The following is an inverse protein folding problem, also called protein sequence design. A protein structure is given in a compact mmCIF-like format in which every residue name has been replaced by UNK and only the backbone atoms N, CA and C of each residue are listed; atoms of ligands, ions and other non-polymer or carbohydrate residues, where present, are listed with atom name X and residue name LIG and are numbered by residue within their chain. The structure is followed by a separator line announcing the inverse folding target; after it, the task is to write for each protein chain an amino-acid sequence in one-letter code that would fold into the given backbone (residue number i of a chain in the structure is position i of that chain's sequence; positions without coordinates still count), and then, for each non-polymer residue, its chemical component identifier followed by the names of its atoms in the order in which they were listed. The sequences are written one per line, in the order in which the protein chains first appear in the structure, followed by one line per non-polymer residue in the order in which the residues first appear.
data_IF_000294420870
#
_entry.id   IF_000294420870
#
_cell.length_a   1.000
_cell.length_b   1.000
_cell.length_c   1.000
_cell.angle_alpha   90.00
_cell.angle_beta   90.00
_cell.angle_gamma   90.00
#
_symmetry.space_group_name_H-M   'P 1'
#
loop_
_entity.id
_entity.type
_entity.pdbx_description
1 polymer ?
#
# COMPACT_ATOMS: atom_id res chain seq x y z
N UNK A 1 24.83 3.97 -4.62
CA UNK A 1 24.14 3.52 -6.00
C UNK A 1 23.45 1.65 -5.72
N UNK A 2 24.18 0.92 -4.49
CA UNK A 2 23.40 -0.12 -4.20
C UNK A 2 22.23 0.31 -2.99
N UNK A 3 22.63 1.16 -2.59
CA UNK A 3 21.21 1.62 -1.99
C UNK A 3 19.89 1.99 -2.09
N UNK A 4 20.23 2.43 -3.44
CA UNK A 4 18.65 2.47 -4.18
C UNK A 4 18.18 1.31 -4.74
N UNK A 5 18.75 0.34 -5.06
CA UNK A 5 18.95 -1.30 -5.62
C UNK A 5 17.69 -1.84 -4.27
N UNK A 6 18.43 -1.50 -3.10
CA UNK A 6 17.89 -2.24 -1.53
C UNK A 6 16.68 -0.90 -1.23
N UNK A 7 16.34 -0.16 -1.58
CA UNK A 7 15.02 0.60 -0.83
C UNK A 7 13.79 0.06 -2.24
N UNK A 8 14.58 0.03 -3.27
CA UNK A 8 13.40 -0.66 -4.47
C UNK A 8 12.87 -1.84 -4.02
N UNK A 9 14.07 -2.90 -3.37
CA UNK A 9 13.35 -3.89 -3.06
C UNK A 9 12.38 -3.86 -1.42
N UNK A 10 12.66 -2.99 -0.73
CA UNK A 10 11.81 -2.79 0.18
C UNK A 10 10.64 -2.68 -0.49
N UNK A 11 10.44 -1.86 -1.09
CA UNK A 11 9.30 -0.96 -1.85
C UNK A 11 8.16 -2.50 -2.25
N UNK A 12 9.10 -2.89 -2.86
CA UNK A 12 8.53 -3.87 -3.44
C UNK A 12 7.81 -5.45 -2.15
N UNK A 13 8.42 -5.21 -0.91
CA UNK A 13 7.99 -6.26 0.06
C UNK A 13 7.13 -5.25 0.64
N UNK A 14 6.84 -4.05 1.10
CA UNK A 14 5.89 -3.45 1.38
C UNK A 14 4.80 -3.65 0.74
N UNK A 15 4.48 -3.12 -1.05
CA UNK A 15 3.61 -3.64 -1.84
C UNK A 15 3.12 -4.39 -1.80
N UNK A 16 3.72 -6.09 -1.28
CA UNK A 16 3.65 -7.30 -0.90
C UNK A 16 2.46 -7.35 0.28
N UNK A 17 3.03 -6.76 1.42
CA UNK A 17 2.48 -6.60 2.50
C UNK A 17 0.61 -5.61 2.56
N UNK A 18 0.91 -4.53 1.54
CA UNK A 18 -0.16 -3.94 1.37
C UNK A 18 -1.25 -5.25 0.45
N UNK A 19 -1.04 -5.39 -0.18
CA UNK A 19 -1.71 -6.29 -1.29
C UNK A 19 -1.90 -7.47 -0.06
N UNK A 20 -1.67 -8.49 0.83
CA UNK A 20 -1.91 -9.37 1.35
C UNK A 20 -2.57 -8.46 2.66
N UNK A 21 -2.57 -7.35 3.13
CA UNK A 21 -3.77 -6.84 4.10
C UNK A 21 -4.82 -6.78 3.44
N UNK A 22 -5.33 -5.79 2.47
CA UNK A 22 -6.22 -5.55 1.44
C UNK A 22 -6.93 -6.73 0.93
N UNK A 23 -6.29 -8.32 0.66
CA UNK A 23 -6.63 -9.21 0.59
C UNK A 23 -7.83 -10.10 1.62
N UNK A 24 -6.85 -9.64 2.51
CA UNK A 24 -7.78 -10.02 3.98
C UNK A 24 -8.60 -9.36 4.42
N UNK A 25 -8.20 -8.04 4.41
CA UNK A 25 -9.50 -6.95 5.09
C UNK A 25 -10.33 -6.38 4.25
N UNK A 26 -9.92 -6.43 3.13
CA UNK A 26 -11.17 -5.53 1.86
C UNK A 26 -10.55 -4.01 2.49
N UNK A 27 -11.22 -2.94 1.77
CA UNK A 27 -11.42 -1.64 1.80
C UNK A 27 -10.88 -1.14 3.01
N UNK A 28 -10.16 -0.54 3.17
CA UNK A 28 -9.73 0.48 4.57
C UNK A 28 -8.82 1.91 4.28
N UNK A 29 -8.78 2.45 5.40
CA UNK A 29 -8.18 3.84 4.96
C UNK A 29 -7.01 4.10 5.14
N UNK A 30 -6.50 4.88 4.54
CA UNK A 30 -4.67 4.79 4.11
C UNK A 30 -4.55 4.80 5.58
N UNK A 31 -5.18 5.46 6.34
CA UNK A 31 -4.59 6.00 7.81
C UNK A 31 -4.51 4.77 8.54
N UNK A 32 -5.00 3.91 8.74
CA UNK A 32 -5.92 2.45 8.90
C UNK A 32 -4.60 1.72 8.28
N UNK A 33 -4.51 2.06 7.26
CA UNK A 33 -3.55 0.68 6.62
C UNK A 33 -2.11 1.03 7.30
N UNK A 34 -1.94 1.98 7.13
CA UNK A 34 -0.36 2.63 7.51
C UNK A 34 -0.07 2.72 9.35
N UNK A 35 -1.02 2.33 9.91
CA UNK A 35 -0.84 1.73 11.05
C UNK A 35 -0.58 0.46 11.29
N UNK A 36 -1.82 -0.07 10.83
CA UNK A 36 -1.90 -2.00 11.01
C UNK A 36 -0.81 -2.64 10.36
N UNK A 37 -0.08 -2.12 9.31
CA UNK A 37 0.74 -2.82 8.30
C UNK A 37 2.17 -2.78 9.04
N UNK A 38 2.83 -3.82 9.54
CA UNK A 38 3.92 -3.47 10.64
C UNK A 38 5.56 -3.10 9.63
N UNK A 39 5.60 -2.03 9.38
CA UNK A 39 6.19 -0.96 8.47
C UNK A 39 6.48 0.09 8.46
N UNK A 40 7.64 0.41 8.41
CA UNK A 40 7.87 2.07 8.48
C UNK A 40 6.40 3.07 7.56
N UNK A 41 5.93 3.80 8.04
CA UNK A 41 4.56 4.33 7.44
C UNK A 41 5.30 4.73 6.09
N UNK A 42 6.37 5.49 5.84
CA UNK A 42 6.84 5.88 4.70
C UNK A 42 6.99 4.90 3.49
N UNK A 43 7.67 3.86 3.98
CA UNK A 43 7.93 2.43 2.90
C UNK A 43 6.19 2.21 2.78
N UNK A 44 5.48 1.99 3.89
CA UNK A 44 3.89 1.50 3.29
C UNK A 44 3.25 2.31 2.53
N UNK A 45 3.42 3.85 2.09
CA UNK A 45 2.98 4.62 1.38
C UNK A 45 3.36 4.39 -0.01
N UNK A 46 4.66 4.17 0.13
CA UNK A 46 5.74 4.01 -0.70
C UNK A 46 5.23 2.55 -1.55
N UNK A 47 5.04 1.64 -1.19
CA UNK A 47 4.08 0.25 -1.83
C UNK A 47 2.81 0.22 -2.06
N UNK A 48 2.10 1.66 -1.26
CA UNK A 48 0.79 1.79 -1.54
C UNK A 48 0.98 2.48 -3.45
N UNK A 49 1.40 3.33 -3.34
CA UNK A 49 2.14 3.93 -4.52
C UNK A 49 2.47 3.23 -5.61
N UNK A 50 3.25 1.76 -5.47
CA UNK A 50 3.87 1.50 -6.23
C UNK A 50 2.45 0.22 -6.92
N UNK A 51 1.59 -0.06 -5.86
CA UNK A 51 0.60 -0.73 -6.47
C UNK A 51 -0.49 -0.11 -7.49
N UNK A 52 -0.61 1.21 -7.11
CA UNK A 52 -1.14 1.80 -7.37
C UNK A 52 -0.71 2.33 -9.21
N UNK A 53 0.35 2.15 -9.41
CA UNK A 53 0.92 2.21 -10.76
C UNK A 53 0.77 1.08 -11.54
N UNK A 54 0.91 0.23 -10.79
CA UNK A 54 0.70 -1.24 -11.27
C UNK A 54 -0.91 -1.54 -11.82
N UNK A 55 -2.25 -0.50 -11.68
CA UNK A 55 -3.65 -0.68 -11.72
C UNK A 55 -3.71 -1.87 -10.16
N UNK A 56 -3.34 -2.43 -9.57
CA UNK A 56 -3.74 -3.35 -8.69
C UNK A 56 -4.80 -2.83 -7.55
N UNK A 57 -4.71 -1.38 -7.11
CA UNK A 57 -5.47 -1.12 -6.08
C UNK A 57 -6.34 0.32 -6.98
N UNK A 58 -7.60 0.69 -5.76
CA UNK A 58 -8.37 2.21 -6.57
C UNK A 58 -8.84 2.42 -5.24
N UNK A 59 -8.92 3.96 -5.40
CA UNK A 59 -8.49 4.65 -3.82
C UNK A 59 -9.93 5.57 -4.06
N UNK A 60 -10.94 5.43 -2.87
CA UNK A 60 -12.43 6.30 -2.88
C UNK A 60 -12.19 7.45 -2.16
N UNK A 61 -13.11 8.34 -2.13
CA UNK A 61 -13.24 9.18 -1.16
C UNK A 61 -13.34 8.72 -0.07
N UNK A 62 -13.17 9.12 0.92
CA UNK A 62 -13.83 8.94 2.44
C UNK A 62 -14.05 10.09 2.88
N UNK A 63 -15.10 9.75 4.23
CA UNK A 63 -14.69 11.25 5.03
C UNK A 63 -13.66 11.96 5.52
N UNK A 64 -12.60 11.42 6.10
CA UNK A 64 -11.57 11.73 6.72
C UNK A 64 -10.35 11.40 6.23
N UNK A 65 -10.21 10.26 5.29
CA UNK A 65 -8.88 9.57 4.63
C UNK A 65 -9.41 8.65 3.29
N UNK A 66 -9.03 9.23 2.38
CA UNK A 66 -9.07 8.06 1.31
C UNK A 66 -9.25 6.81 1.66
N UNK A 67 -10.15 5.85 1.19
CA UNK A 67 -10.40 4.22 1.29
C UNK A 67 -9.73 3.84 0.34
N UNK A 68 -9.29 2.65 0.48
CA UNK A 68 -8.24 1.68 -0.60
C UNK A 68 -8.56 0.45 -0.80
N UNK A 69 -8.64 0.00 -1.44
CA UNK A 69 -8.86 -1.47 -2.17
C UNK A 69 -8.31 -1.89 -2.86
N UNK A 70 -8.45 -3.13 -3.03
CA UNK A 70 -8.27 -4.45 -4.13
C UNK A 70 -8.49 -3.32 -5.39
N UNK A 71 -8.18 -3.53 -6.89
CA UNK A 71 -9.03 -3.26 -7.59
C UNK A 71 -9.59 -4.24 -8.54
N UNK A 72 -11.05 -4.43 -9.17
CA UNK A 72 -11.31 -5.44 -9.15
C UNK A 72 -11.87 -5.30 -11.21
N UNK A 73 -12.04 -6.48 -11.31
CA UNK A 73 -12.31 -5.92 -12.66
C UNK A 73 -13.85 -6.61 -13.22
#
# INVERSE_FOLDING_TARGET
MELQGSEVDEIGIAAGLVWNYLTEKGPVTLSKLSREIDAPRDLVMQGVGWLARESKIEFHPGPRSKLVSLKTD
#
